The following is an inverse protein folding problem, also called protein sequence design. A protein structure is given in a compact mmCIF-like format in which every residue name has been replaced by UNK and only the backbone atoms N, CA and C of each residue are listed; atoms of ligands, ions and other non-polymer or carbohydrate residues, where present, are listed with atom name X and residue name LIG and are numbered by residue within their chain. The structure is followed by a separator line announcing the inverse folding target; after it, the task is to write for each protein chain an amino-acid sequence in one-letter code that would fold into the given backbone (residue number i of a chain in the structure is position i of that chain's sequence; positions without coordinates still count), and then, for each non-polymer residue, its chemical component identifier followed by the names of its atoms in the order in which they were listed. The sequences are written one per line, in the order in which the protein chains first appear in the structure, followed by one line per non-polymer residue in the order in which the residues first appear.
data_IF_886220147575
#
_entry.id   IF_886220147575
#
_cell.length_a   1.000
_cell.length_b   1.000
_cell.length_c   1.000
_cell.angle_alpha   90.00
_cell.angle_beta   90.00
_cell.angle_gamma   90.00
#
_symmetry.space_group_name_H-M   'P 1'
#
loop_
_entity.id
_entity.type
_entity.pdbx_description
1 polymer ?
#
# COMPACT_ATOMS: atom_id res chain seq x y z
N UNK A 1 16.55 -26.36 -0.14
CA UNK A 1 16.43 -25.67 -1.85
C UNK A 1 14.82 -25.89 -1.86
N UNK A 2 14.24 -24.97 -2.03
CA UNK A 2 12.68 -25.18 -2.14
C UNK A 2 12.91 -25.39 -3.66
N UNK A 3 11.63 -25.85 -3.95
CA UNK A 3 11.53 -26.26 -5.63
C UNK A 3 11.12 -24.93 -6.44
N UNK A 4 11.82 -24.95 -7.74
CA UNK A 4 11.58 -23.88 -8.41
C UNK A 4 9.86 -24.46 -9.60
N UNK A 5 9.11 -24.08 -8.54
CA UNK A 5 7.74 -23.92 -8.72
C UNK A 5 7.59 -22.85 -9.20
N UNK A 6 6.73 -22.66 -10.26
CA UNK A 6 5.88 -21.65 -10.95
C UNK A 6 4.79 -20.92 -10.18
N UNK A 7 4.13 -21.60 -8.89
CA UNK A 7 3.40 -21.14 -8.32
C UNK A 7 3.77 -20.62 -6.82
N UNK A 8 5.10 -20.95 -6.48
CA UNK A 8 5.72 -20.30 -5.62
C UNK A 8 5.98 -18.72 -6.07
N UNK A 9 5.79 -17.64 -4.98
CA UNK A 9 6.21 -16.44 -4.93
C UNK A 9 6.96 -16.04 -3.37
N UNK A 10 8.13 -15.41 -4.29
CA UNK A 10 9.06 -15.05 -3.45
C UNK A 10 8.91 -13.57 -2.87
N UNK A 11 8.74 -13.32 -1.75
CA UNK A 11 8.69 -11.49 -1.13
C UNK A 11 9.93 -11.73 0.17
N UNK A 12 10.49 -10.79 -0.47
CA UNK A 12 11.41 -9.78 0.63
C UNK A 12 10.79 -8.55 1.84
N UNK A 13 11.00 -8.80 3.22
CA UNK A 13 10.62 -7.73 3.63
C UNK A 13 11.97 -6.67 3.54
N UNK A 14 11.54 -5.69 3.99
CA UNK A 14 12.52 -4.26 4.09
C UNK A 14 13.70 -4.34 5.07
N UNK A 15 13.85 -5.22 6.02
CA UNK A 15 14.72 -5.49 6.96
C UNK A 15 15.32 -3.61 7.31
N UNK A 16 14.79 -2.97 8.27
CA UNK A 16 15.27 -2.33 8.89
C UNK A 16 16.52 -2.36 9.82
N UNK A 17 16.91 -3.41 10.00
CA UNK A 17 18.38 -3.92 10.72
C UNK A 17 19.14 -4.55 9.76
N UNK A 18 19.22 -4.39 8.24
CA UNK A 18 19.67 -4.57 7.21
C UNK A 18 19.68 -6.17 6.78
N UNK A 19 19.16 -6.96 8.01
CA UNK A 19 18.32 -8.14 8.05
C UNK A 19 17.15 -8.57 6.88
N UNK A 20 16.92 -8.91 5.73
CA UNK A 20 15.46 -9.16 5.27
C UNK A 20 15.55 -10.57 5.71
N UNK A 21 13.89 -10.61 5.57
CA UNK A 21 13.24 -11.99 5.51
C UNK A 21 13.06 -12.65 4.42
N UNK A 22 13.42 -13.98 4.24
CA UNK A 22 12.56 -14.41 2.27
C UNK A 22 11.44 -14.88 2.90
N UNK A 23 10.14 -14.70 2.29
CA UNK A 23 8.92 -15.22 3.05
C UNK A 23 8.43 -15.75 1.52
N UNK A 24 8.09 -17.26 1.39
CA UNK A 24 7.69 -17.96 0.44
C UNK A 24 6.15 -18.28 0.43
N UNK A 25 5.28 -17.33 -0.47
CA UNK A 25 3.81 -17.39 -0.80
C UNK A 25 3.61 -18.73 -1.55
N UNK A 26 2.80 -19.62 -1.03
CA UNK A 26 2.07 -20.45 -2.55
C UNK A 26 0.65 -19.22 -3.21
N UNK A 27 1.04 -19.33 -4.47
CA UNK A 27 0.32 -18.04 -4.92
C UNK A 27 -1.84 -18.55 -4.35
N UNK A 28 -2.13 -19.79 -4.55
CA UNK A 28 -3.41 -20.03 -4.31
C UNK A 28 -3.57 -19.39 -2.87
N UNK A 29 -2.65 -19.56 -1.73
CA UNK A 29 -3.19 -19.59 -0.38
C UNK A 29 -3.19 -17.82 -0.51
N UNK A 30 -1.69 -16.83 -0.65
CA UNK A 30 -1.48 -15.46 -1.28
C UNK A 30 -3.16 -14.91 -1.71
N UNK A 31 -3.32 -15.34 -2.75
CA UNK A 31 -4.85 -14.57 -2.66
C UNK A 31 -6.21 -14.99 -1.82
N UNK A 32 -5.98 -16.25 -1.29
CA UNK A 32 -7.04 -16.63 -0.32
C UNK A 32 -6.72 -15.70 1.31
N UNK A 33 -5.37 -15.65 1.56
CA UNK A 33 -4.80 -14.51 2.86
C UNK A 33 -5.69 -13.22 2.46
N UNK A 34 -5.93 -12.66 1.05
CA UNK A 34 -6.56 -10.77 0.95
C UNK A 34 -8.01 -11.24 0.44
N UNK A 35 -8.85 -12.14 0.49
CA UNK A 35 -10.29 -11.91 0.50
C UNK A 35 -10.52 -11.84 1.91
N UNK A 36 -9.92 -11.99 3.28
CA UNK A 36 -11.24 -10.88 4.52
C UNK A 36 -10.52 -9.91 4.08
N UNK A 37 -9.48 -9.08 3.49
CA UNK A 37 -9.30 -7.73 3.66
C UNK A 37 -9.92 -7.02 2.31
N UNK A 38 -10.35 -7.40 1.36
CA UNK A 38 -11.37 -7.23 0.48
C UNK A 38 -12.87 -7.62 0.81
N UNK A 39 -12.91 -8.39 1.38
CA UNK A 39 -14.40 -8.47 1.81
C UNK A 39 -14.84 -6.87 2.92
N UNK A 40 -13.61 -6.68 3.51
CA UNK A 40 -13.38 -5.32 4.85
C UNK A 40 -13.52 -4.24 3.67
N UNK A 41 -12.36 -3.75 2.58
CA UNK A 41 -12.59 -3.10 2.21
C UNK A 41 -14.07 -3.00 1.29
N UNK A 42 -15.00 -3.76 1.13
CA UNK A 42 -15.87 -3.82 -0.06
C UNK A 42 -17.20 -2.99 1.19
N UNK A 43 -16.87 -3.94 2.28
CA UNK A 43 -18.29 -3.66 3.21
C UNK A 43 -18.16 -2.47 3.99
N UNK A 44 -16.88 -1.84 4.27
CA UNK A 44 -16.72 -0.30 5.08
C UNK A 44 -16.39 0.70 4.06
N UNK A 45 -16.28 0.28 2.81
CA UNK A 45 -15.79 1.43 1.84
C UNK A 45 -15.96 1.20 0.66
N UNK A 46 -16.84 0.17 0.36
CA UNK A 46 -17.27 0.16 -1.33
C UNK A 46 -16.36 -0.18 -2.35
N UNK A 47 -15.05 -0.84 -1.47
CA UNK A 47 -13.90 -0.46 -2.67
C UNK A 47 -14.08 -2.27 -3.35
N UNK A 48 -13.82 -2.40 -4.99
CA UNK A 48 -13.62 -3.34 -5.08
C UNK A 48 -12.44 -3.66 -5.98
N UNK A 49 -12.05 -4.93 -6.17
CA UNK A 49 -10.79 -5.55 -7.22
C UNK A 49 -10.94 -4.82 -8.23
N UNK A 50 -12.66 -4.21 -8.93
CA UNK A 50 -12.13 -4.09 -10.48
C UNK A 50 -11.98 -2.46 -10.54
N UNK A 51 -11.79 -1.87 -9.30
CA UNK A 51 -11.66 -0.48 -8.97
C UNK A 51 -10.14 0.02 -9.42
N UNK A 52 -9.80 1.03 -10.08
CA UNK A 52 -8.45 1.41 -10.50
C UNK A 52 -7.76 2.63 -9.07
N UNK A 53 -6.31 1.83 -9.37
CA UNK A 53 -5.94 2.47 -8.03
C UNK A 53 -3.87 2.88 -8.65
N UNK A 54 -3.81 3.64 -7.67
CA UNK A 54 -2.64 3.74 -7.59
C UNK A 54 -1.88 3.67 -6.41
N UNK A 55 -0.47 2.89 -7.04
CA UNK A 55 0.46 2.70 -5.83
C UNK A 55 2.32 2.94 -5.92
N UNK A 56 2.73 3.34 -4.82
CA UNK A 56 3.96 3.00 -5.24
C UNK A 56 4.90 2.17 -4.81
N UNK A 57 6.18 1.68 -5.43
CA UNK A 57 6.70 0.31 -4.79
C UNK A 57 8.01 0.97 -4.82
N UNK A 58 8.99 -0.02 -3.84
CA UNK A 58 10.44 0.30 -4.08
C UNK A 58 10.92 -0.91 -5.08
N UNK A 59 12.45 -0.86 -5.57
CA UNK A 59 12.81 -1.93 -6.55
C UNK A 59 13.39 -2.49 -5.02
N UNK A 60 13.95 -4.26 -5.11
CA UNK A 60 14.62 -4.13 -4.19
C UNK A 60 16.14 -4.82 -5.00
N UNK A 61 17.04 -4.24 -4.80
CA UNK A 61 18.25 -4.16 -5.37
C UNK A 61 19.09 -5.42 -5.29
N UNK A 62 19.07 -6.37 -6.23
CA UNK A 62 20.19 -7.59 -6.74
C UNK A 62 21.08 -6.83 -7.63
N UNK A 63 22.32 -6.96 -6.93
CA UNK A 63 23.42 -6.50 -7.89
C UNK A 63 24.01 -5.03 -7.31
N UNK A 64 24.87 -4.44 -8.16
CA UNK A 64 25.31 -3.24 -8.39
C UNK A 64 24.74 -2.55 -9.72
N UNK A 65 23.45 -2.97 -10.41
CA UNK A 65 23.09 -2.76 -11.65
C UNK A 65 21.39 -2.01 -10.63
N UNK A 66 21.38 -1.07 -10.73
CA UNK A 66 20.09 -0.42 -10.84
C UNK A 66 19.72 -0.74 -12.37
N UNK A 67 18.99 -2.04 -12.57
CA UNK A 67 18.47 -2.39 -13.38
C UNK A 67 17.71 -0.90 -13.50
N UNK A 68 17.79 -0.25 -15.09
CA UNK A 68 17.02 0.83 -15.88
C UNK A 68 15.54 0.73 -15.06
N UNK A 69 15.32 1.31 -13.89
CA UNK A 69 14.32 0.52 -13.15
C UNK A 69 12.86 0.84 -13.92
N UNK A 70 11.93 -0.01 -13.89
CA UNK A 70 10.91 0.34 -14.34
C UNK A 70 10.04 1.60 -13.84
N UNK A 71 10.28 2.62 -14.40
CA UNK A 71 9.59 3.99 -13.66
C UNK A 71 7.86 3.96 -13.01
N UNK A 72 7.23 3.25 -14.28
CA UNK A 72 6.25 3.05 -13.60
C UNK A 72 5.84 1.63 -14.57
N UNK A 73 4.83 0.86 -13.64
CA UNK A 73 4.54 -0.29 -14.49
C UNK A 73 3.02 -0.15 -14.12
N UNK A 74 1.98 -0.64 -14.85
CA UNK A 74 0.39 -1.19 -15.20
C UNK A 74 0.03 -2.58 -14.86
N UNK A 75 -0.45 -3.00 -14.09
CA UNK A 75 -0.95 -4.11 -13.54
C UNK A 75 -2.37 -4.37 -13.28
N UNK A 76 -2.31 -5.60 -12.92
CA UNK A 76 -3.62 -5.88 -12.78
C UNK A 76 -5.07 -5.58 -14.34
N UNK A 77 -4.48 -6.07 -15.37
CA UNK A 77 -4.93 -5.80 -16.62
C UNK A 77 -5.40 -4.46 -17.13
N UNK A 78 -4.83 -3.50 -16.23
CA UNK A 78 -4.64 -1.77 -16.27
C UNK A 78 -5.44 -1.29 -15.68
N UNK A 79 -5.52 -1.97 -13.99
CA UNK A 79 -6.68 -1.50 -13.54
C UNK A 79 -5.56 -0.34 -11.61
N UNK A 80 -4.47 -0.92 -11.97
CA UNK A 80 -2.97 -0.69 -11.22
C UNK A 80 -2.17 0.30 -11.73
N UNK A 81 -2.17 1.49 -11.08
CA UNK A 81 -0.96 2.23 -11.97
C UNK A 81 -0.11 2.48 -10.83
N UNK A 82 1.46 1.32 -10.98
CA UNK A 82 2.39 1.47 -9.95
C UNK A 82 3.44 2.52 -10.25
N UNK A 83 3.83 3.16 -9.17
CA UNK A 83 5.23 4.20 -9.67
C UNK A 83 6.55 3.93 -8.59
N UNK A 84 7.68 3.61 -9.21
CA UNK A 84 8.61 3.30 -8.75
C UNK A 84 9.27 4.87 -7.59
N UNK A 85 9.46 4.65 -6.47
CA UNK A 85 9.89 5.74 -5.80
C UNK A 85 11.38 5.55 -5.08
N UNK A 86 12.31 5.09 -6.23
CA UNK A 86 13.38 4.82 -5.98
C UNK A 86 14.22 6.13 -6.30
N UNK A 87 14.94 7.13 -5.93
CA UNK A 87 15.76 8.56 -6.66
C UNK A 87 14.48 9.20 -6.65
N UNK A 88 13.68 9.19 -6.22
CA UNK A 88 12.14 10.27 -6.64
C UNK A 88 12.65 11.37 -6.78
N UNK A 89 12.95 12.77 -7.57
CA UNK A 89 13.06 14.32 -7.70
C UNK A 89 11.80 14.76 -7.69
N UNK A 90 12.03 16.02 -7.34
CA UNK A 90 10.42 16.65 -7.45
C UNK A 90 10.13 17.06 -8.99
N UNK A 91 10.68 16.87 -9.67
CA UNK A 91 10.16 16.93 -11.45
C UNK A 91 9.39 15.28 -11.35
N UNK A 92 10.29 14.20 -11.18
CA UNK A 92 9.45 13.30 -11.24
C UNK A 92 8.45 13.07 -10.68
N UNK A 93 8.37 13.43 -9.64
CA UNK A 93 6.82 13.00 -9.00
C UNK A 93 5.82 13.83 -9.20
N UNK A 94 6.53 15.62 -10.12
CA UNK A 94 5.18 15.84 -10.62
C UNK A 94 4.73 15.43 -12.07
N UNK A 95 5.40 14.42 -12.91
CA UNK A 95 5.72 13.22 -13.70
C UNK A 95 4.40 12.84 -13.20
N UNK A 96 4.82 11.94 -12.53
CA UNK A 96 3.82 10.87 -11.55
C UNK A 96 2.76 11.44 -11.02
N UNK A 97 2.65 12.88 -10.63
CA UNK A 97 0.96 13.18 -10.31
C UNK A 97 0.50 13.55 -11.10
N UNK A 98 1.10 14.00 -12.14
CA UNK A 98 0.10 14.18 -13.79
C UNK A 98 -0.75 12.27 -13.76
N UNK A 99 0.37 11.51 -14.44
CA UNK A 99 -0.13 10.28 -14.52
C UNK A 99 -1.22 10.09 -13.56
N UNK A 100 -0.78 10.01 -12.34
CA UNK A 100 -2.31 9.75 -12.01
C UNK A 100 -3.58 10.33 -12.07
N UNK A 101 -3.26 12.39 -12.13
CA UNK A 101 -4.59 12.84 -12.95
C UNK A 101 -5.43 12.26 -13.92
N UNK A 102 -4.25 11.83 -15.44
CA UNK A 102 -4.75 11.34 -16.40
C UNK A 102 -5.26 9.93 -16.21
N UNK A 103 -4.48 9.08 -15.22
CA UNK A 103 -5.35 7.80 -15.13
C UNK A 103 -6.61 7.80 -14.11
N UNK A 104 -7.22 8.51 -13.62
CA UNK A 104 -8.00 8.87 -12.67
C UNK A 104 -8.61 7.87 -11.84
N UNK A 105 -7.80 7.61 -11.00
CA UNK A 105 -7.75 6.60 -9.84
C UNK A 105 -9.23 6.44 -9.19
N UNK A 106 -9.72 5.46 -8.28
CA UNK A 106 -10.60 5.42 -8.02
C UNK A 106 -10.13 5.46 -6.25
N UNK A 107 -9.51 5.05 -6.17
CA UNK A 107 -8.35 4.58 -4.80
C UNK A 107 -6.88 4.88 -4.65
N UNK A 108 -5.99 5.19 -3.75
CA UNK A 108 -4.66 5.04 -4.04
C UNK A 108 -4.32 4.01 -2.52
N UNK A 109 -3.38 3.03 -2.80
CA UNK A 109 -2.64 2.12 -1.65
C UNK A 109 -1.26 3.08 -1.70
N UNK A 110 -0.82 3.76 -0.53
CA UNK A 110 0.00 4.52 -0.23
C UNK A 110 0.97 4.07 1.35
N UNK A 111 1.86 4.04 1.46
CA UNK A 111 3.03 4.29 2.83
C UNK A 111 2.62 5.88 3.00
N UNK A 112 1.90 5.77 4.52
CA UNK A 112 2.02 7.12 4.83
C UNK A 112 3.10 8.45 4.54
N UNK A 113 4.53 7.78 4.88
CA UNK A 113 5.48 9.07 3.89
C UNK A 113 5.12 9.47 2.80
N UNK A 114 4.35 8.78 1.61
CA UNK A 114 4.64 9.03 0.34
C UNK A 114 3.31 9.64 0.38
N UNK A 115 2.03 9.16 1.16
CA UNK A 115 0.94 10.32 1.17
C UNK A 115 0.83 11.90 1.38
N UNK A 116 2.19 12.18 2.42
CA UNK A 116 2.22 13.35 3.03
C UNK A 116 2.81 13.54 2.69
N UNK A 117 3.83 13.09 1.40
CA UNK A 117 4.52 13.99 0.68
C UNK A 117 4.24 14.29 -0.76
N UNK A 118 2.76 13.52 -1.30
CA UNK A 118 2.31 13.59 -2.26
C UNK A 118 0.95 15.13 -1.73
N UNK A 119 0.69 15.41 -0.36
CA UNK A 119 -0.20 16.02 0.20
C UNK A 119 0.99 17.24 0.17
N UNK A 120 2.10 17.30 0.48
CA UNK A 120 2.59 18.66 0.70
C UNK A 120 2.55 19.12 -1.18
N UNK A 121 3.64 18.14 -1.88
CA UNK A 121 3.35 18.38 -3.43
C UNK A 121 2.30 19.30 -3.81
N UNK A 122 0.95 19.06 -3.68
CA UNK A 122 -0.37 18.92 -3.97
C UNK A 122 -0.28 20.77 -3.90
N UNK A 123 -0.45 20.47 -2.25
CA UNK A 123 -0.95 22.33 -1.72
C UNK A 123 0.12 23.10 -2.25
N UNK A 124 1.49 22.92 -2.22
CA UNK A 124 2.67 23.61 -2.57
C UNK A 124 2.10 24.24 -3.85
N UNK A 125 1.94 23.36 -5.26
CA UNK A 125 1.71 23.68 -6.64
C UNK A 125 0.75 23.82 -6.58
N UNK A 126 -0.77 24.14 -5.92
CA UNK A 126 -1.94 24.30 -5.89
C UNK A 126 -2.44 23.45 -6.92
N UNK A 127 -2.03 21.85 -7.13
CA UNK A 127 -2.66 20.98 -7.82
C UNK A 127 -4.04 20.64 -7.77
N UNK A 128 -4.67 20.20 -9.06
CA UNK A 128 -5.88 19.34 -8.68
C UNK A 128 -5.85 17.81 -7.74
N UNK A 129 -7.21 17.62 -7.19
CA UNK A 129 -6.99 15.74 -6.70
C UNK A 129 -7.53 15.25 -7.98
N UNK A 130 -7.49 14.34 -8.20
CA UNK A 130 -8.45 13.18 -8.93
C UNK A 130 -9.78 13.38 -8.49
N UNK A 131 -10.86 13.63 -9.99
CA UNK A 131 -12.54 13.81 -9.58
C UNK A 131 -12.84 12.54 -8.96
N UNK A 132 -11.95 11.02 -9.95
CA UNK A 132 -12.79 9.80 -9.29
C UNK A 132 -12.32 9.37 -8.08
N UNK A 133 -11.36 9.62 -7.39
CA UNK A 133 -10.65 9.49 -6.20
C UNK A 133 -11.75 9.57 -5.25
N UNK A 134 -12.02 8.23 -4.40
CA UNK A 134 -12.97 8.05 -3.29
C UNK A 134 -12.44 7.29 -1.87
N UNK A 135 -10.74 7.18 -1.80
CA UNK A 135 -9.92 5.85 -1.29
C UNK A 135 -9.01 5.78 -1.18
N UNK A 136 -8.07 6.15 -0.05
CA UNK A 136 -7.42 6.48 0.06
C UNK A 136 -7.14 5.32 1.60
N UNK A 137 -6.22 4.07 1.12
CA UNK A 137 -5.43 3.45 2.16
C UNK A 137 -4.01 3.36 2.71
N UNK A 138 -3.91 3.49 3.71
CA UNK A 138 -2.28 3.69 3.81
C UNK A 138 -2.09 2.41 4.83
N UNK A 139 -0.56 1.92 4.26
CA UNK A 139 -0.17 0.88 5.27
C UNK A 139 1.55 0.69 4.79
N UNK A 140 1.96 -0.13 5.96
CA UNK A 140 3.31 -0.37 5.70
C UNK A 140 4.90 0.33 6.71
N UNK A 141 3.74 1.63 7.56
CA UNK A 141 4.29 2.56 8.22
C UNK A 141 3.24 3.09 9.10
N UNK A 142 3.73 3.43 10.21
CA UNK A 142 3.27 4.09 11.53
C UNK A 142 2.03 5.41 10.95
N UNK A 143 0.88 5.35 10.97
CA UNK A 143 0.56 6.77 10.52
C UNK A 143 0.20 7.41 11.59
N UNK A 144 0.63 8.52 12.05
CA UNK A 144 0.52 9.27 12.69
C UNK A 144 -0.59 10.57 12.53
N UNK A 145 -1.19 10.81 13.60
CA UNK A 145 -2.46 12.02 13.68
C UNK A 145 -1.94 13.17 13.02
N UNK A 146 -0.85 13.33 13.40
CA UNK A 146 -0.61 14.80 11.94
C UNK A 146 -0.68 14.44 10.88
N UNK A 147 -0.12 13.52 10.47
CA UNK A 147 -0.32 13.11 8.63
C UNK A 147 -1.26 12.69 8.18
N UNK A 148 -2.46 12.07 8.40
CA UNK A 148 -3.47 11.88 8.36
C UNK A 148 -4.49 13.03 8.26
N UNK A 149 -4.06 14.22 9.55
CA UNK A 149 -4.64 15.51 9.08
C UNK A 149 -4.69 16.36 8.17
N UNK A 150 -2.87 16.58 7.96
CA UNK A 150 -2.56 17.03 6.83
C UNK A 150 -3.34 16.59 5.31
N UNK A 151 -3.31 15.07 5.70
CA UNK A 151 -3.63 14.31 3.73
C UNK A 151 -5.03 14.72 3.73
N UNK A 152 -5.86 14.53 4.77
CA UNK A 152 -7.40 14.77 4.77
C UNK A 152 -7.57 16.51 4.60
N UNK A 153 -6.78 17.45 5.00
CA UNK A 153 -7.13 18.90 4.93
C UNK A 153 -6.93 18.97 3.17
N UNK A 154 -6.28 18.42 2.93
CA UNK A 154 -5.37 18.80 1.63
C UNK A 154 -6.21 17.94 0.14
N UNK A 155 -6.31 16.58 0.38
CA UNK A 155 -7.23 16.05 -0.66
C UNK A 155 -8.38 15.63 -0.23
N UNK A 156 -9.08 16.07 0.80
CA UNK A 156 -10.34 16.16 1.39
C UNK A 156 -11.54 14.57 1.23
N UNK A 157 -10.36 13.85 1.54
CA UNK A 157 -10.46 12.12 1.65
C UNK A 157 -10.08 11.76 2.89
N UNK A 158 -10.49 11.35 4.25
CA UNK A 158 -10.17 10.50 5.47
C UNK A 158 -9.30 9.77 4.95
N UNK A 159 -7.69 9.39 5.40
CA UNK A 159 -7.20 8.01 4.87
C UNK A 159 -7.43 7.03 5.70
N UNK A 160 -7.68 5.49 5.32
CA UNK A 160 -7.94 4.38 6.30
C UNK A 160 -6.48 3.79 6.20
N UNK A 161 -6.56 3.44 7.94
CA UNK A 161 -4.91 2.50 8.04
C UNK A 161 -5.50 1.50 7.98
N UNK A 162 -4.60 0.41 7.51
CA UNK A 162 -4.47 -0.93 7.06
C UNK A 162 -3.03 -1.31 8.05
N UNK A 163 -3.21 -1.63 8.35
CA UNK A 163 -1.94 -2.61 9.60
C UNK A 163 -2.07 -4.40 8.94
N UNK A 164 -1.12 -4.36 8.40
CA UNK A 164 -0.55 -6.14 7.99
C UNK A 164 1.26 -6.32 7.45
N UNK A 165 1.42 -7.18 7.23
CA UNK A 165 3.01 -7.59 7.04
C UNK A 165 3.14 -8.13 5.56
N UNK A 166 4.65 -8.16 5.12
CA UNK A 166 4.77 -9.83 3.89
C UNK A 166 4.28 -11.19 3.82
N UNK A 167 4.22 -11.52 5.77
CA UNK A 167 4.20 -12.41 5.98
C UNK A 167 3.10 -12.99 6.61
N UNK A 168 1.67 -11.99 6.38
CA UNK A 168 0.38 -12.74 6.45
C UNK A 168 -0.45 -11.56 5.34
N UNK A 169 -0.14 -10.50 4.87
CA UNK A 169 -0.61 -9.45 4.12
C UNK A 169 -1.34 -8.60 5.09
N UNK A 170 -3.29 -8.97 5.08
CA UNK A 170 -3.87 -7.81 6.00
C UNK A 170 -4.22 -8.31 7.01
N UNK A 171 -3.21 -7.62 8.41
CA UNK A 171 -3.98 -8.19 9.57
C UNK A 171 -5.10 -7.41 10.19
N UNK A 172 -5.33 -5.92 9.85
CA UNK A 172 -6.62 -5.53 10.61
C UNK A 172 -6.52 -4.29 9.60
N UNK A 173 -7.52 -3.88 9.49
CA UNK A 173 -8.07 -2.56 8.69
C UNK A 173 -8.69 -1.29 9.36
N UNK A 174 -8.87 -0.44 9.72
CA UNK A 174 -9.58 0.69 9.68
C UNK A 174 -11.03 0.44 9.08
N UNK A 175 -12.18 0.62 9.90
CA UNK A 175 -13.94 1.10 9.07
C UNK A 175 -14.31 2.58 9.15
N UNK A 176 -15.03 2.99 8.95
CA UNK A 176 -15.71 3.91 8.22
C UNK A 176 -15.81 5.01 9.24
N UNK A 177 -16.07 4.34 11.04
CA UNK A 177 -15.52 4.90 11.83
C UNK A 177 -14.61 5.25 13.19
N UNK A 178 -13.68 4.96 12.42
CA UNK A 178 -12.44 5.03 12.50
C UNK A 178 -11.66 3.84 13.71
N UNK A 179 -12.46 3.13 13.74
CA UNK A 179 -11.83 1.49 14.52
C UNK A 179 -11.23 0.29 13.70
N UNK A 180 -10.00 0.09 14.32
CA UNK A 180 -9.37 -0.62 13.74
C UNK A 180 -9.70 -1.94 13.89
N UNK A 181 -9.92 -3.05 12.90
CA UNK A 181 -10.76 -4.18 13.19
C UNK A 181 -9.80 -5.01 12.51
N UNK A 182 -9.61 -6.28 13.17
CA UNK A 182 -8.51 -7.51 13.27
C UNK A 182 -9.19 -8.64 11.96
N UNK A 183 -8.45 -8.74 11.18
CA UNK A 183 -8.96 -9.68 9.97
C UNK A 183 -9.36 -11.03 10.41
N UNK A 184 -10.17 -11.57 11.35
CA UNK A 184 -9.93 -13.02 12.05
C UNK A 184 -10.19 -13.64 11.17
N UNK A 185 -10.77 -14.10 10.14
CA UNK A 185 -10.66 -15.32 8.92
C UNK A 185 -9.01 -15.55 8.23
N UNK A 186 -8.66 -14.77 8.50
CA UNK A 186 -7.08 -14.72 8.21
C UNK A 186 -5.94 -14.69 9.50
N UNK A 187 -6.31 -14.29 10.35
CA UNK A 187 -5.30 -14.37 11.36
C UNK A 187 -5.65 -14.52 12.74
N UNK A 188 -4.90 -14.84 14.04
CA UNK A 188 -5.75 -15.19 14.97
C UNK A 188 -4.75 -14.21 15.69
N UNK A 189 -4.62 -13.09 16.47
CA UNK A 189 -4.03 -11.83 17.22
C UNK A 189 -4.19 -12.01 18.90
N UNK A 190 -3.33 -12.57 19.63
CA UNK A 190 -2.92 -12.80 20.80
C UNK A 190 -2.37 -11.02 21.23
N UNK A 191 -2.87 -11.01 22.63
CA UNK A 191 -2.17 -9.75 23.49
C UNK A 191 -1.32 -10.41 24.29
N UNK A 192 -0.22 -10.23 25.07
CA UNK A 192 -0.03 -10.79 26.16
C UNK A 192 0.11 -9.89 27.22
N UNK A 193 -0.15 -10.67 29.04
CA UNK A 193 -0.66 -9.40 29.84
C UNK A 193 0.43 -8.11 29.79
N UNK A 194 1.43 -7.83 29.41
CA UNK A 194 2.40 -6.82 28.88
C UNK A 194 2.61 -6.05 27.78
N UNK A 195 0.91 -5.86 27.34
CA UNK A 195 0.89 -5.57 25.53
C UNK A 195 1.78 -5.94 24.79
N UNK A 196 3.09 -6.93 24.66
CA UNK A 196 3.41 -7.26 23.59
C UNK A 196 2.75 -8.64 22.21
N UNK A 197 1.97 -7.65 21.24
CA UNK A 197 1.40 -8.82 20.77
C UNK A 197 2.22 -10.22 20.34
N UNK A 198 1.90 -11.54 20.21
CA UNK A 198 2.30 -12.59 19.83
C UNK A 198 2.27 -12.91 18.43
N UNK A 199 3.39 -13.10 17.32
CA UNK A 199 2.29 -13.61 16.07
C UNK A 199 3.04 -14.79 16.22
#
# INVERSE_FOLDING_TARGET
RYPKNSDIELRRTSGSTGRYLKIYWHRKENIKSLLSLWKARNRWHSISPEMKFCSFFTVNYQGNKIAEARQKEINYSGRNLAFCKVGLSTEKLAEYYNDILNFEPDWLNLQPSMATLLSHFIKENNMSVPKSLKYIELTGELLLDSDRNLIEDVIHIRPINMYGTNETNGIAIECNHGNLHILEDNVIVEVLKNGMPVM
#
